data_IF_143656490042
#
_entry.id   IF_143656490042
#
_cell.length_a   1.000
_cell.length_b   1.000
_cell.length_c   1.000
_cell.angle_alpha   90.00
_cell.angle_beta   90.00
_cell.angle_gamma   90.00
#
_symmetry.space_group_name_H-M   'P 1'
#
loop_
_entity.id
_entity.type
_entity.pdbx_description
1 polymer ?
#
# COMPACT_ATOMS: atom_id res chain seq x y z
N UNK A 1 -15.66 3.66 14.80
CA UNK A 1 -14.54 2.85 15.58
C UNK A 1 -12.86 3.83 15.28
N UNK A 2 -12.23 3.49 15.70
CA UNK A 2 -10.29 4.20 15.69
C UNK A 2 -10.53 2.51 15.34
N UNK A 3 -9.64 2.69 13.93
CA UNK A 3 -9.02 1.63 13.78
C UNK A 3 -7.41 2.10 13.31
N UNK A 4 -6.82 1.13 13.92
CA UNK A 4 -4.76 1.69 13.68
C UNK A 4 -4.40 0.38 13.16
N UNK A 5 -4.02 0.69 11.61
CA UNK A 5 -3.81 -0.33 10.40
C UNK A 5 -2.06 -0.35 11.05
N UNK A 6 -1.22 -1.38 11.25
CA UNK A 6 -0.09 -1.89 11.69
C UNK A 6 0.05 -2.14 10.19
N UNK A 7 1.75 -1.30 9.60
CA UNK A 7 2.23 -1.18 8.20
C UNK A 7 3.70 -1.45 8.79
N UNK A 8 4.09 -2.97 8.20
CA UNK A 8 5.44 -3.03 8.11
C UNK A 8 6.72 -3.26 6.87
N UNK A 9 7.73 -2.38 7.28
CA UNK A 9 8.56 -3.07 6.20
C UNK A 9 9.57 -3.90 6.47
N UNK A 10 9.73 -4.90 6.01
CA UNK A 10 10.80 -6.00 5.52
C UNK A 10 11.70 -5.96 4.77
N UNK A 11 12.89 -5.87 4.92
CA UNK A 11 14.08 -5.40 4.19
C UNK A 11 14.94 -7.07 4.53
N UNK A 12 15.71 -7.20 3.32
CA UNK A 12 16.34 -8.31 3.33
C UNK A 12 17.15 -8.37 2.44
N UNK A 13 18.39 -9.04 2.84
CA UNK A 13 20.10 -8.92 1.97
C UNK A 13 19.45 -10.14 0.89
N UNK A 14 19.41 -9.63 -0.22
CA UNK A 14 19.80 -10.47 -1.27
C UNK A 14 21.06 -10.70 -2.33
N UNK A 15 21.43 -11.76 -2.21
CA UNK A 15 22.47 -12.00 -3.30
C UNK A 15 22.22 -12.60 -4.35
N UNK A 16 22.28 -12.37 -5.55
CA UNK A 16 21.91 -12.81 -6.84
C UNK A 16 23.51 -12.91 -7.21
N UNK A 17 23.63 -14.49 -7.59
CA UNK A 17 24.82 -15.14 -8.31
C UNK A 17 24.68 -14.90 -9.31
N UNK A 18 25.26 -14.21 -10.36
CA UNK A 18 25.61 -14.03 -11.61
C UNK A 18 27.01 -14.41 -12.01
N UNK A 19 27.18 -14.93 -13.09
CA UNK A 19 28.48 -15.87 -13.24
C UNK A 19 29.90 -15.16 -13.30
N UNK A 20 29.73 -13.64 -13.06
CA UNK A 20 30.90 -13.09 -13.15
C UNK A 20 31.10 -12.29 -11.94
N UNK A 21 30.08 -11.54 -10.77
CA UNK A 21 30.37 -10.86 -9.69
C UNK A 21 28.99 -11.10 -8.75
N UNK A 22 29.35 -11.07 -7.81
CA UNK A 22 28.56 -11.01 -6.67
C UNK A 22 27.70 -9.66 -6.41
N UNK A 23 26.07 -10.06 -7.16
CA UNK A 23 25.58 -8.15 -6.83
C UNK A 23 24.87 -8.61 -5.75
N UNK A 24 24.98 -7.49 -4.85
CA UNK A 24 24.35 -7.44 -3.15
C UNK A 24 23.38 -6.27 -3.72
N UNK A 25 22.54 -7.00 -3.75
CA UNK A 25 21.13 -6.15 -3.92
C UNK A 25 20.34 -6.30 -2.58
N UNK A 26 19.78 -5.03 -1.71
CA UNK A 26 18.81 -5.47 -0.73
C UNK A 26 17.39 -5.33 -1.14
N UNK A 27 16.16 -5.96 -0.95
CA UNK A 27 14.98 -5.87 -1.15
C UNK A 27 14.15 -6.10 0.39
N UNK A 28 13.14 -4.44 0.02
CA UNK A 28 12.49 -4.14 0.91
C UNK A 28 11.13 -4.55 0.57
N UNK A 29 10.15 -4.85 1.10
CA UNK A 29 9.04 -5.88 0.71
C UNK A 29 8.05 -5.11 2.06
N UNK A 30 7.23 -4.69 1.51
CA UNK A 30 5.69 -3.99 2.49
C UNK A 30 4.54 -4.88 2.59
N UNK A 31 4.40 -4.95 3.62
CA UNK A 31 2.83 -6.08 4.29
C UNK A 31 2.34 -4.80 5.30
N UNK A 32 1.04 -5.53 5.70
CA UNK A 32 0.46 -5.20 6.54
C UNK A 32 -0.33 -6.18 7.57
N UNK A 33 -0.05 -5.65 8.73
CA UNK A 33 0.53 -6.60 9.62
C UNK A 33 -1.46 -7.29 10.53
N UNK A 34 -2.12 -6.30 10.20
CA UNK A 34 -3.19 -6.36 11.01
C UNK A 34 -4.01 -4.93 11.31
N UNK A 35 -5.34 -4.35 11.77
CA UNK A 35 -5.68 -3.69 11.94
C UNK A 35 -6.21 -3.71 13.30
N UNK A 36 -5.69 -2.66 14.19
CA UNK A 36 -6.60 -3.10 15.07
C UNK A 36 -7.29 -1.53 16.12
N UNK A 37 -8.22 -2.50 16.94
CA UNK A 37 -9.21 -1.60 17.52
C UNK A 37 -8.48 -0.44 18.58
N UNK A 38 -7.16 -1.01 19.13
CA UNK A 38 -6.78 -0.46 20.36
C UNK A 38 -5.27 -0.58 19.84
N UNK A 39 -4.74 0.99 19.92
CA UNK A 39 -3.32 0.97 19.23
C UNK A 39 -2.14 -0.27 20.53
N UNK A 40 -1.81 -0.74 19.33
CA UNK A 40 -0.44 -1.49 20.20
C UNK A 40 0.17 -0.73 21.26
N UNK A 41 0.45 -0.71 22.39
CA UNK A 41 1.45 -0.29 23.01
C UNK A 41 2.88 0.05 22.87
N UNK A 42 3.12 -1.33 22.51
CA UNK A 42 5.10 -1.60 21.95
C UNK A 42 5.34 -1.90 20.31
N UNK A 43 5.85 -0.83 19.76
CA UNK A 43 6.03 -1.09 18.14
C UNK A 43 7.22 -2.13 17.88
N UNK A 44 7.51 -2.90 17.69
CA UNK A 44 8.87 -3.01 16.76
C UNK A 44 10.02 -2.53 16.14
N UNK A 45 11.19 -2.54 15.41
CA UNK A 45 11.25 -1.75 14.88
C UNK A 45 10.92 -1.85 13.16
N UNK A 46 10.96 -1.00 12.25
CA UNK A 46 10.35 -1.12 11.19
C UNK A 46 8.90 -1.12 11.19
N UNK A 47 7.69 -0.99 12.05
CA UNK A 47 6.49 -1.12 12.14
C UNK A 47 6.02 0.51 12.36
N UNK A 48 5.32 0.40 11.43
CA UNK A 48 4.82 1.78 11.53
C UNK A 48 3.12 1.41 11.76
N UNK A 49 2.47 3.10 12.30
CA UNK A 49 0.61 3.03 12.23
C UNK A 49 0.48 4.19 11.99
N UNK A 50 -1.22 3.93 11.13
CA UNK A 50 -1.17 4.60 10.85
C UNK A 50 -3.00 5.31 11.36
N UNK A 51 -3.80 5.69 11.99
CA UNK A 51 -4.99 5.96 12.22
C UNK A 51 -5.89 6.71 11.74
N UNK A 52 -7.02 5.50 11.58
CA UNK A 52 -8.16 5.51 10.77
C UNK A 52 -9.87 6.52 11.20
N UNK A 53 -10.53 6.84 11.54
CA UNK A 53 -11.72 6.61 11.59
C UNK A 53 -12.62 6.25 10.64
N UNK A 54 -13.09 4.90 11.05
CA UNK A 54 -14.10 4.59 10.15
C UNK A 54 -15.52 3.72 11.05
N UNK A 55 -16.30 3.74 10.20
CA UNK A 55 -17.77 3.09 10.83
C UNK A 55 -17.62 1.80 10.69
N UNK A 56 -17.19 0.98 11.62
CA UNK A 56 -17.00 -0.06 11.54
C UNK A 56 -17.66 -1.32 12.98
N UNK A 57 -17.87 -2.09 13.18
CA UNK A 57 -17.84 -3.26 13.90
C UNK A 57 -16.93 -4.24 14.09
N UNK A 58 -16.67 -4.80 15.75
CA UNK A 58 -15.71 -5.69 16.04
C UNK A 58 -15.55 -6.73 14.87
N UNK A 59 -16.75 -7.00 14.70
CA UNK A 59 -16.68 -8.25 13.25
C UNK A 59 -17.06 -8.01 11.50
N UNK A 60 -16.20 -6.93 11.65
CA UNK A 60 -16.00 -6.54 10.02
C UNK A 60 -14.68 -6.94 9.50
N UNK A 61 -14.70 -7.11 8.20
CA UNK A 61 -13.48 -7.67 7.51
C UNK A 61 -13.40 -5.84 7.05
N UNK A 62 -12.06 -5.72 6.99
CA UNK A 62 -11.57 -4.30 6.32
C UNK A 62 -10.81 -4.62 5.40
N UNK A 63 -10.92 -3.53 3.79
CA UNK A 63 -10.38 -4.05 2.77
C UNK A 63 -9.09 -2.94 2.84
N UNK A 64 -8.22 -3.28 2.76
CA UNK A 64 -6.87 -1.68 2.48
C UNK A 64 -6.59 -1.69 1.00
N UNK A 65 -6.71 -0.74 0.22
CA UNK A 65 -6.16 -0.51 -1.00
C UNK A 65 -4.35 0.27 -0.64
N UNK A 66 -3.44 -0.78 -1.39
CA UNK A 66 -1.93 -0.96 -0.99
C UNK A 66 -1.31 -0.51 -2.22
N UNK A 67 -0.58 0.24 -2.40
CA UNK A 67 0.07 0.82 -3.56
C UNK A 67 1.36 0.16 -2.92
N UNK A 68 1.99 -0.82 -4.18
CA UNK A 68 3.69 -1.39 -4.17
C UNK A 68 3.79 -0.63 -5.01
N UNK A 69 5.63 -0.24 -4.68
CA UNK A 69 6.71 0.25 -6.13
C UNK A 69 8.03 0.36 -5.69
N UNK A 70 8.79 0.31 -6.54
CA UNK A 70 10.17 0.02 -6.08
C UNK A 70 10.81 1.02 -6.73
N UNK A 71 11.97 1.35 -5.67
CA UNK A 71 13.38 2.53 -6.45
C UNK A 71 14.57 1.01 -7.27
N UNK A 72 14.54 2.01 -8.57
CA UNK A 72 15.73 0.91 -8.41
C UNK A 72 17.27 1.81 -8.79
N UNK A 73 18.10 1.70 -8.16
CA UNK A 73 19.67 2.58 -8.07
C UNK A 73 20.30 1.68 -9.65
N UNK A 74 20.99 3.07 -9.68
CA UNK A 74 22.36 2.42 -11.15
C UNK A 74 23.21 1.00 -10.67
N UNK A 75 22.98 0.93 -9.51
CA UNK A 75 24.19 -0.26 -9.28
C UNK A 75 23.61 -1.81 -8.84
N UNK A 76 22.02 -2.21 -9.04
CA UNK A 76 21.18 -2.77 -9.47
C UNK A 76 20.08 -3.64 -7.79
N UNK A 77 20.60 -2.01 -6.76
CA UNK A 77 19.70 -2.37 -5.89
C UNK A 77 18.54 -2.11 -5.76
N UNK A 78 17.10 -2.71 -5.43
CA UNK A 78 15.80 -2.27 -5.64
C UNK A 78 15.03 -2.33 -3.61
N UNK A 79 14.97 -0.82 -3.69
CA UNK A 79 14.00 -1.00 -2.62
C UNK A 79 12.49 -0.51 -2.92
N UNK A 80 12.26 -2.35 -2.67
CA UNK A 80 10.39 -2.31 -2.74
C UNK A 80 9.84 -0.99 -1.22
N UNK A 81 9.37 -0.39 -1.63
CA UNK A 81 8.33 0.46 -0.77
C UNK A 81 6.55 0.19 -1.32
N UNK A 82 6.29 0.37 0.17
CA UNK A 82 4.48 0.53 0.00
C UNK A 82 3.83 1.54 0.63
N UNK A 83 2.47 1.58 0.72
CA UNK A 83 1.71 2.92 0.77
C UNK A 83 0.10 2.36 0.38
N UNK A 84 -0.29 2.27 1.91
CA UNK A 84 -1.60 2.34 2.18
C UNK A 84 -2.57 3.72 1.44
N UNK A 85 -3.02 3.67 0.55
CA UNK A 85 -3.77 4.71 0.15
C UNK A 85 -4.84 5.04 0.65
N UNK A 86 -5.74 3.59 0.85
CA UNK A 86 -7.49 3.88 1.42
C UNK A 86 -7.70 2.78 2.12
N UNK A 87 -8.80 2.73 2.69
CA UNK A 87 -9.64 1.71 3.70
C UNK A 87 -11.16 1.36 3.30
N UNK A 88 -11.43 0.29 3.36
CA UNK A 88 -13.14 -0.15 2.78
C UNK A 88 -13.32 -1.35 3.69
N UNK A 89 -14.54 -0.80 3.59
CA UNK A 89 -15.83 -1.85 4.43
C UNK A 89 -16.17 -3.05 2.99
N UNK A 90 -16.37 -2.66 2.35
CA UNK A 90 -16.90 -3.28 1.00
C UNK A 90 -15.86 -4.04 -0.21
N UNK A 91 -15.52 -5.04 -0.28
CA UNK A 91 -14.60 -5.66 -1.17
C UNK A 91 -14.73 -5.03 -2.86
N UNK A 92 -16.47 -4.82 -3.15
CA UNK A 92 -16.56 -4.72 -4.02
C UNK A 92 -16.09 -2.78 -4.94
N UNK A 93 -16.29 -2.34 -3.63
CA UNK A 93 -15.83 -1.02 -3.84
C UNK A 93 -14.20 -0.92 -3.95
N UNK A 94 -13.36 -1.73 -3.18
CA UNK A 94 -12.42 -1.71 -3.01
C UNK A 94 -11.34 -1.86 -4.29
N UNK A 95 -12.04 -2.99 -4.47
CA UNK A 95 -11.52 -3.63 -6.43
C UNK A 95 -12.03 -2.33 -7.53
N UNK A 96 -13.05 -1.33 -7.51
CA UNK A 96 -13.82 -0.49 -8.13
C UNK A 96 -12.18 0.12 -7.90
N UNK A 97 -12.34 0.60 -7.09
CA UNK A 97 -11.10 1.53 -6.10
C UNK A 97 -9.73 1.51 -7.29
N UNK A 98 -9.16 -0.54 -6.85
CA UNK A 98 -8.07 -0.45 -7.21
C UNK A 98 -7.84 -1.09 -9.12
N UNK A 99 -9.19 -1.03 -9.81
CA UNK A 99 -9.17 -1.18 -11.18
C UNK A 99 -8.99 0.47 -11.82
N UNK A 100 -9.75 1.34 -10.86
CA UNK A 100 -9.91 3.07 -11.75
C UNK A 100 -8.07 3.46 -11.41
N UNK A 101 -7.33 2.85 -10.52
CA UNK A 101 -5.99 3.93 -10.10
C UNK A 101 -5.45 2.61 -11.44
N UNK A 102 -5.27 1.79 -11.41
CA UNK A 102 -4.91 0.78 -12.47
C UNK A 102 -4.78 1.45 -13.88
N UNK A 103 -6.71 1.48 -14.49
CA UNK A 103 -6.77 2.08 -15.91
C UNK A 103 -5.83 3.59 -16.03
N UNK A 104 -5.85 4.44 -14.69
CA UNK A 104 -5.67 5.34 -14.98
C UNK A 104 -4.07 5.54 -15.35
N UNK A 105 -2.75 5.11 -14.33
CA UNK A 105 -1.39 4.60 -14.31
C UNK A 105 -1.20 3.97 -15.79
N UNK A 106 -1.71 3.15 -16.42
CA UNK A 106 -1.58 1.84 -17.28
C UNK A 106 -1.82 2.81 -18.86
N UNK A 107 -2.99 4.00 -18.54
CA UNK A 107 -3.53 4.71 -20.21
C UNK A 107 -2.09 5.68 -20.38
N UNK A 108 -1.02 5.85 -18.87
CA UNK A 108 -0.27 7.53 -19.14
C UNK A 108 1.05 6.53 -19.51
N UNK A 109 1.23 5.51 -20.36
CA UNK A 109 2.15 5.22 -21.56
C UNK A 109 3.72 5.46 -21.08
N UNK A 110 4.17 5.58 -19.67
CA UNK A 110 5.82 6.02 -19.96
C UNK A 110 5.50 7.57 -18.74
N UNK A 111 4.46 8.13 -18.53
CA UNK A 111 4.43 9.45 -17.73
C UNK A 111 3.73 8.97 -16.32
N UNK A 112 3.75 8.49 -15.72
CA UNK A 112 3.14 8.11 -14.56
C UNK A 112 2.20 9.13 -13.63
N UNK A 113 0.93 9.13 -13.72
CA UNK A 113 0.01 9.97 -13.53
C UNK A 113 0.46 10.39 -12.05
N UNK A 114 1.14 11.79 -11.90
CA UNK A 114 1.12 12.62 -10.17
C UNK A 114 -0.29 12.63 -9.65
N UNK A 115 -1.36 12.87 -10.55
CA UNK A 115 -2.99 12.07 -9.63
C UNK A 115 -3.47 11.09 -10.17
N UNK A 116 -4.34 10.85 -9.49
CA UNK A 116 -5.47 9.62 -9.31
C UNK A 116 -6.54 9.84 -9.15
N UNK A 117 -7.62 9.80 -9.86
CA UNK A 117 -8.84 9.59 -9.19
C UNK A 117 -9.84 8.58 -8.75
N UNK A 118 -9.76 8.08 -7.44
CA UNK A 118 -10.28 6.36 -6.71
C UNK A 118 -11.44 6.77 -6.38
N UNK A 119 -12.53 5.84 -6.93
CA UNK A 119 -13.96 6.19 -5.39
C UNK A 119 -13.79 5.58 -4.26
N UNK A 120 -13.70 6.54 -3.29
CA UNK A 120 -13.19 6.22 -2.06
C UNK A 120 -14.72 6.25 -0.72
N UNK A 121 -14.96 5.09 0.17
CA UNK A 121 -15.77 4.76 0.83
C UNK A 121 -15.59 5.83 2.13
N UNK A 122 -16.23 6.74 2.40
CA UNK A 122 -16.76 7.98 3.52
C UNK A 122 -17.55 6.75 4.84
N UNK A 123 -17.16 7.46 5.89
CA UNK A 123 -17.71 6.81 7.37
C UNK A 123 -19.25 6.32 7.62
N UNK A 124 -19.90 7.32 6.31
CA UNK A 124 -21.03 7.13 5.96
C UNK A 124 -21.89 6.31 5.35
N UNK A 125 -21.00 5.07 4.59
CA UNK A 125 -20.95 4.83 3.47
C UNK A 125 -21.45 5.50 2.06
N UNK A 126 -21.18 6.50 2.20
CA UNK A 126 -21.23 7.34 0.70
C UNK A 126 -20.00 6.98 0.00
N UNK A 127 -20.53 6.87 -1.21
CA UNK A 127 -18.79 6.97 -2.22
C UNK A 127 -18.57 7.76 -3.02
N UNK A 128 -17.77 8.53 -2.76
CA UNK A 128 -17.12 9.95 -3.17
C UNK A 128 -15.81 9.52 -4.44
N UNK A 129 -15.81 10.00 -5.63
CA UNK A 129 -13.98 10.34 -6.34
C UNK A 129 -13.31 11.20 -5.75
N UNK A 130 -12.18 10.66 -5.39
CA UNK A 130 -11.40 11.81 -4.38
C UNK A 130 -10.14 11.56 -4.99
N UNK A 131 -9.59 12.73 -5.47
CA UNK A 131 -8.46 12.65 -6.33
C UNK A 131 -7.07 13.01 -5.32
N UNK A 132 -6.17 12.00 -5.70
CA UNK A 132 -4.92 11.18 -4.50
C UNK A 132 -3.70 11.99 -5.46
N UNK A 133 -2.39 12.16 -4.86
CA UNK A 133 -1.39 12.17 -5.19
C UNK A 133 -1.01 10.43 -5.57
N UNK A 134 -0.26 10.21 -6.65
CA UNK A 134 0.11 9.17 -6.58
C UNK A 134 1.36 8.84 -6.41
N UNK A 135 1.74 7.93 -4.87
CA UNK A 135 3.05 8.26 -4.45
C UNK A 135 4.49 7.82 -5.18
N UNK A 136 3.95 6.43 -6.43
CA UNK A 136 5.05 6.31 -7.34
C UNK A 136 5.00 6.85 -8.57
N UNK A 137 4.71 8.34 -8.22
CA UNK A 137 4.87 9.19 -9.57
C UNK A 137 6.28 10.39 -9.31
N UNK A 138 7.15 9.86 -8.04
CA UNK A 138 8.26 10.43 -7.91
C UNK A 138 9.24 9.98 -8.91
N UNK A 139 10.49 10.56 -9.21
CA UNK A 139 11.10 10.76 -10.44
C UNK A 139 12.35 10.05 -9.87
N UNK A 140 12.02 8.91 -10.05
CA UNK A 140 12.67 7.28 -9.39
C UNK A 140 12.42 6.14 -9.09
N UNK A 141 11.27 6.71 -8.50
CA UNK A 141 10.44 5.30 -8.07
C UNK A 141 9.64 4.19 -9.55
N UNK A 142 9.38 3.01 -9.76
CA UNK A 142 8.63 2.25 -10.26
C UNK A 142 7.84 1.28 -9.54
N UNK A 143 6.27 1.94 -10.67
CA UNK A 143 4.72 1.13 -10.18
C UNK A 143 5.25 -0.30 -10.62
N UNK A 144 4.86 -0.89 -9.78
CA UNK A 144 5.02 -2.38 -9.78
C UNK A 144 3.42 -2.91 -9.73
N UNK A 145 2.48 -3.08 -8.68
CA UNK A 145 1.75 -2.88 -8.98
C UNK A 145 0.42 -2.64 -7.87
N UNK A 146 -1.12 -2.44 -7.64
CA UNK A 146 -1.81 -2.50 -6.47
C UNK A 146 -2.71 -3.22 -6.18
N UNK A 147 -2.66 -3.12 -5.02
CA UNK A 147 -3.45 -4.66 -4.28
C UNK A 147 -4.72 -4.18 -3.53
N UNK A 148 -5.56 -5.08 -3.54
CA UNK A 148 -6.69 -5.25 -2.48
C UNK A 148 -6.23 -6.19 -1.62
N UNK A 149 -6.33 -5.80 -0.18
CA UNK A 149 -5.57 -6.82 0.72
C UNK A 149 -6.60 -7.02 2.03
N UNK A 150 -7.14 -8.25 2.01
CA UNK A 150 -7.90 -8.62 3.41
C UNK A 150 -7.48 -8.20 4.58
N UNK A 151 -8.01 -7.23 5.95
CA UNK A 151 -6.60 -7.31 6.87
C UNK A 151 -8.09 -7.61 7.72
N UNK A 152 -7.76 -8.47 8.38
CA UNK A 152 -8.14 -8.59 9.69
C UNK A 152 -8.39 -7.62 11.12
N UNK A 153 -9.60 -7.55 11.39
CA UNK A 153 -9.38 -6.83 12.76
C UNK A 153 -9.34 -7.71 14.13
N UNK A 154 -8.19 -7.34 14.53
CA UNK A 154 -7.25 -7.66 16.09
C UNK A 154 -7.92 -7.02 17.20
N UNK A 155 -8.68 -7.15 18.32
CA UNK A 155 -9.23 -7.32 19.37
C UNK A 155 -8.01 -6.51 20.24
#
# INVERSE_FOLDING_TARGET
MNLYILTEEVTRDVVAKEVYWDNWGTITDYSLSGAYIKKPELLKPGHQMEQYKLSIDAECTVYALVLRYSEIDSFGSNSGKGELIWTYTSKSIAEKAMLAFQEQVSAHKQKRPIKVKIPIELDNKEVILKELQNPASNGGDHFDRIDVIEVPIIQ
#
